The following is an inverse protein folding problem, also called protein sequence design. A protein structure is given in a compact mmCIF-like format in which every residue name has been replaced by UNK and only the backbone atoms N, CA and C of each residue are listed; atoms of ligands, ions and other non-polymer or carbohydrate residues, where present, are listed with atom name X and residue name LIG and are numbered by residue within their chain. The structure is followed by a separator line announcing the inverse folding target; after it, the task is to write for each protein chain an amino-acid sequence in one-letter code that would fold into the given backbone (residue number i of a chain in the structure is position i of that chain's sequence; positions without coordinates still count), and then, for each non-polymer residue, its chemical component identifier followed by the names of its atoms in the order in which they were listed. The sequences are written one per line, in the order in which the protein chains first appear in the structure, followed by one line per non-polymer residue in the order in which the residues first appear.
data_IF_029071350534
#
_entry.id   IF_029071350534
#
_cell.length_a   1.000
_cell.length_b   1.000
_cell.length_c   1.000
_cell.angle_alpha   90.00
_cell.angle_beta   90.00
_cell.angle_gamma   90.00
#
_symmetry.space_group_name_H-M   'P 1'
#
loop_
_entity.id
_entity.type
_entity.pdbx_description
1 polymer ?
#
# COMPACT_ATOMS: atom_id res chain seq x y z
N UNK A 1 2.47 14.49 20.11
CA UNK A 1 2.57 15.31 18.25
C UNK A 1 4.26 14.48 18.48
N UNK A 2 5.51 15.22 19.80
CA UNK A 2 6.65 15.15 19.19
C UNK A 2 7.16 13.20 19.57
N UNK A 3 6.88 12.44 20.56
CA UNK A 3 7.32 10.87 20.22
C UNK A 3 6.68 10.30 18.64
N UNK A 4 6.02 10.80 18.17
CA UNK A 4 5.66 10.59 16.65
C UNK A 4 6.57 11.13 15.45
N UNK A 5 7.18 11.88 15.91
CA UNK A 5 7.95 12.75 14.56
C UNK A 5 9.53 12.50 15.16
N UNK A 6 10.17 12.25 16.10
CA UNK A 6 11.50 12.28 16.67
C UNK A 6 11.61 10.38 15.87
N UNK A 7 12.84 10.21 15.50
CA UNK A 7 13.39 9.13 14.93
C UNK A 7 14.36 8.44 16.08
N UNK A 8 14.68 9.55 16.74
CA UNK A 8 15.91 9.15 18.05
C UNK A 8 15.87 10.10 19.27
N UNK A 9 16.92 10.15 20.38
CA UNK A 9 16.73 10.98 21.87
C UNK A 9 16.85 12.30 21.22
N UNK A 10 18.10 12.49 20.32
CA UNK A 10 18.33 13.60 19.79
C UNK A 10 17.17 14.60 19.11
N UNK A 11 16.41 14.10 18.47
CA UNK A 11 15.31 14.46 17.80
C UNK A 11 14.22 14.71 18.58
N UNK A 12 13.73 13.80 19.27
CA UNK A 12 12.81 14.16 20.38
C UNK A 12 13.20 15.08 21.29
N UNK A 13 14.33 15.61 21.75
CA UNK A 13 15.30 16.79 22.04
C UNK A 13 14.42 17.81 22.18
N UNK A 14 15.28 18.06 20.52
CA UNK A 14 15.35 19.05 19.92
C UNK A 14 13.51 19.21 19.34
N UNK A 15 12.80 18.70 19.22
CA UNK A 15 11.45 18.92 19.11
C UNK A 15 10.65 19.44 20.22
N UNK A 16 11.11 18.93 21.48
CA UNK A 16 10.55 19.25 23.01
C UNK A 16 11.48 20.66 22.43
N UNK A 17 12.51 20.88 22.69
CA UNK A 17 12.53 22.39 22.74
C UNK A 17 12.21 23.60 22.07
N UNK A 18 11.89 23.25 20.80
CA UNK A 18 10.95 23.47 19.61
C UNK A 18 9.79 24.05 20.54
N UNK A 19 9.17 23.19 21.31
CA UNK A 19 7.58 23.05 22.17
C UNK A 19 7.85 24.12 22.95
N UNK A 20 9.21 24.40 23.83
CA UNK A 20 9.76 25.34 25.09
C UNK A 20 9.55 24.63 26.18
N UNK A 21 9.78 23.09 25.73
CA UNK A 21 9.93 21.72 26.82
C UNK A 21 11.58 21.36 26.46
N UNK A 22 12.14 21.39 27.93
CA UNK A 22 13.39 21.27 28.08
C UNK A 22 13.17 19.84 29.03
N UNK A 23 14.45 18.69 28.75
CA UNK A 23 14.76 17.62 29.06
C UNK A 23 15.72 17.14 29.36
N UNK A 24 16.01 16.86 30.98
CA UNK A 24 17.30 16.54 31.34
C UNK A 24 17.09 15.12 32.07
N UNK A 25 18.24 14.76 32.30
CA UNK A 25 18.37 13.33 32.82
C UNK A 25 18.31 13.54 34.20
N UNK A 26 17.57 12.67 35.38
CA UNK A 26 17.05 12.65 36.60
C UNK A 26 18.42 12.23 37.31
N UNK A 27 19.21 12.62 38.44
CA UNK A 27 20.33 12.50 39.35
C UNK A 27 20.70 11.12 39.74
N UNK A 28 21.91 10.86 39.56
CA UNK A 28 22.24 9.63 39.50
C UNK A 28 22.29 8.93 39.95
N UNK A 29 21.74 9.82 42.05
CA UNK A 29 21.75 8.98 43.25
C UNK A 29 20.30 8.89 43.37
N UNK A 30 19.39 8.75 42.63
CA UNK A 30 17.83 8.32 42.30
C UNK A 30 17.33 7.08 42.05
N UNK A 31 16.68 6.44 42.70
CA UNK A 31 16.36 4.67 41.92
C UNK A 31 16.08 4.79 40.33
N UNK A 32 15.45 5.70 40.27
CA UNK A 32 14.52 6.04 39.16
C UNK A 32 15.30 6.98 38.07
N UNK A 33 16.38 6.33 37.23
CA UNK A 33 16.79 6.70 36.03
C UNK A 33 16.04 7.55 34.62
N UNK A 34 14.99 7.90 35.13
CA UNK A 34 14.05 8.20 34.37
C UNK A 34 14.74 10.19 33.83
N UNK A 35 13.87 10.74 33.05
CA UNK A 35 14.09 11.94 32.50
C UNK A 35 12.99 12.71 32.85
N UNK A 36 13.53 14.23 33.35
CA UNK A 36 12.92 14.65 33.95
C UNK A 36 12.36 16.18 32.85
N UNK A 37 11.09 16.80 32.89
CA UNK A 37 10.32 17.48 31.63
C UNK A 37 10.39 18.57 32.32
N UNK A 38 11.00 19.38 31.89
CA UNK A 38 10.45 21.26 32.48
C UNK A 38 10.00 22.20 31.49
N UNK A 39 9.35 23.35 31.76
CA UNK A 39 8.82 24.08 30.71
C UNK A 39 10.19 25.00 30.47
N UNK A 40 10.51 25.51 29.83
CA UNK A 40 11.45 26.86 29.33
C UNK A 40 10.35 27.92 29.70
N UNK A 41 9.45 28.51 29.94
CA UNK A 41 8.98 29.55 31.21
C UNK A 41 8.70 29.55 32.47
N UNK A 42 8.84 28.50 33.08
CA UNK A 42 8.97 27.84 34.27
C UNK A 42 9.92 26.77 34.65
N UNK A 43 10.89 26.91 34.92
CA UNK A 43 11.82 25.87 35.11
C UNK A 43 11.79 25.03 36.34
N UNK A 44 11.27 25.58 37.61
CA UNK A 44 11.07 24.94 38.90
C UNK A 44 9.57 24.10 38.43
N UNK A 45 8.75 24.51 37.68
CA UNK A 45 7.73 22.81 37.44
C UNK A 45 8.63 21.88 36.73
N UNK A 46 9.02 21.09 37.35
CA UNK A 46 9.70 19.49 37.20
C UNK A 46 8.93 18.45 37.40
N UNK A 47 8.49 17.79 36.26
CA UNK A 47 7.67 16.35 35.99
C UNK A 47 8.65 15.30 35.41
N UNK A 48 8.96 14.09 36.48
CA UNK A 48 9.44 12.90 36.02
C UNK A 48 8.67 11.97 34.83
N UNK A 49 9.10 11.74 33.73
CA UNK A 49 8.38 11.08 32.43
C UNK A 49 7.45 10.20 33.05
N UNK A 50 7.94 9.19 34.00
CA UNK A 50 6.68 8.02 34.39
C UNK A 50 5.62 8.43 35.18
N UNK A 51 5.90 9.71 35.98
CA UNK A 51 4.84 10.60 36.58
C UNK A 51 4.11 11.15 35.18
N UNK A 52 4.62 11.74 34.51
CA UNK A 52 3.67 12.03 33.03
C UNK A 52 3.14 11.22 32.50
N UNK A 53 3.47 9.60 32.02
CA UNK A 53 2.81 9.07 31.63
C UNK A 53 3.99 7.89 31.65
N UNK A 54 3.40 6.20 31.30
CA UNK A 54 4.71 5.25 31.24
C UNK A 54 5.11 5.18 29.78
N UNK A 55 4.32 6.27 28.79
CA UNK A 55 5.07 6.34 27.71
C UNK A 55 5.67 7.24 27.58
N UNK A 56 6.09 8.27 28.40
CA UNK A 56 7.04 9.11 28.41
C UNK A 56 8.33 9.31 29.55
N UNK A 57 8.12 7.90 30.36
CA UNK A 57 9.16 7.14 30.80
C UNK A 57 10.05 6.74 29.82
N UNK A 58 11.72 7.14 30.52
CA UNK A 58 12.87 7.10 29.32
C UNK A 58 13.02 5.43 29.26
N UNK A 59 12.43 4.61 29.48
CA UNK A 59 12.56 3.08 29.43
C UNK A 59 11.50 3.10 27.88
N UNK A 60 10.59 3.59 27.99
CA UNK A 60 9.47 3.51 27.28
C UNK A 60 10.30 4.13 25.74
N UNK A 61 10.55 5.15 26.29
CA UNK A 61 10.70 6.24 24.55
C UNK A 61 12.15 5.33 24.55
N UNK A 62 13.24 4.75 25.24
CA UNK A 62 14.26 4.35 24.24
C UNK A 62 14.15 3.16 23.53
N UNK A 63 13.15 2.36 24.48
CA UNK A 63 12.59 0.65 23.58
C UNK A 63 11.78 1.10 22.56
N UNK A 64 10.93 2.12 22.51
CA UNK A 64 10.15 2.79 21.29
C UNK A 64 10.77 3.37 19.80
N UNK A 65 12.43 4.18 20.40
CA UNK A 65 13.14 4.25 19.31
C UNK A 65 14.08 2.92 19.12
N UNK A 66 14.42 1.88 19.43
CA UNK A 66 14.93 0.67 19.12
C UNK A 66 13.84 -0.10 18.19
N UNK A 67 12.54 -0.12 18.77
CA UNK A 67 11.39 -0.96 17.96
C UNK A 67 10.87 -0.30 16.44
N UNK A 68 11.07 1.33 16.53
CA UNK A 68 10.86 2.16 15.61
C UNK A 68 11.69 2.31 14.70
N UNK A 69 13.03 2.09 15.02
CA UNK A 69 14.21 2.09 13.93
C UNK A 69 13.95 0.82 13.12
N UNK A 70 12.58 -0.67 13.31
CA UNK A 70 12.43 -1.54 12.92
C UNK A 70 10.78 -1.30 12.21
N UNK A 71 10.59 -0.22 12.37
CA UNK A 71 8.86 0.28 11.61
C UNK A 71 9.17 1.67 10.40
N UNK A 72 10.39 2.22 10.58
CA UNK A 72 10.27 3.41 9.81
C UNK A 72 10.46 2.92 8.49
N UNK A 73 10.00 2.95 7.82
CA UNK A 73 9.99 2.67 6.17
C UNK A 73 11.42 3.21 5.80
N UNK A 74 12.07 2.89 5.51
CA UNK A 74 13.61 3.58 4.68
C UNK A 74 13.45 4.23 3.21
N UNK A 75 14.06 5.16 3.32
CA UNK A 75 13.81 5.72 2.12
C UNK A 75 13.57 5.29 0.53
N UNK A 76 13.29 4.21 0.37
CA UNK A 76 13.03 3.60 -0.64
C UNK A 76 11.33 3.04 0.05
N UNK A 77 10.95 2.61 0.95
CA UNK A 77 9.84 2.61 1.41
C UNK A 77 9.12 3.42 1.27
N UNK A 78 9.72 4.90 2.08
CA UNK A 78 9.08 6.13 1.72
C UNK A 78 8.76 6.67 0.33
N UNK A 79 9.58 6.15 -0.29
CA UNK A 79 9.16 6.59 -2.11
C UNK A 79 8.22 5.84 -2.44
N UNK A 80 7.95 4.55 -2.03
CA UNK A 80 7.01 3.72 -2.35
C UNK A 80 5.63 4.32 -1.27
N UNK A 81 5.63 4.27 -0.73
CA UNK A 81 4.37 5.08 0.13
C UNK A 81 4.06 6.25 -0.75
N UNK A 82 4.87 7.48 -0.94
CA UNK A 82 4.78 8.92 -1.73
C UNK A 82 4.14 7.96 -3.21
N UNK A 83 4.31 6.94 -3.60
CA UNK A 83 4.24 6.57 -5.26
C UNK A 83 2.93 6.11 -5.09
N UNK A 84 2.54 5.16 -4.02
CA UNK A 84 1.15 4.49 -3.56
C UNK A 84 -0.02 5.87 -2.98
N UNK A 85 0.72 6.87 -2.65
CA UNK A 85 -0.45 8.11 -1.91
C UNK A 85 -0.97 9.13 -3.23
N UNK A 86 0.75 8.94 -4.02
CA UNK A 86 0.12 9.92 -5.35
C UNK A 86 -1.27 9.18 -6.55
N UNK A 87 -0.90 7.54 -6.20
CA UNK A 87 -1.58 7.08 -6.94
C UNK A 87 -3.36 6.93 -6.64
N UNK A 88 -3.35 6.91 -5.26
CA UNK A 88 -4.83 6.59 -4.12
C UNK A 88 -5.44 7.45 -4.58
N UNK A 89 -6.62 7.33 -4.51
CA UNK A 89 -7.61 8.04 -4.87
C UNK A 89 -8.38 8.43 -3.70
N UNK A 90 -8.67 9.87 -3.41
CA UNK A 90 -9.28 10.16 -1.57
C UNK A 90 -10.79 10.15 -2.04
N UNK A 91 -11.55 9.74 -0.97
CA UNK A 91 -12.85 9.50 -1.07
C UNK A 91 -13.19 10.37 0.19
N UNK A 92 -14.41 10.47 0.16
CA UNK A 92 -15.01 12.11 1.42
C UNK A 92 -15.73 10.84 2.21
N UNK A 93 -16.74 10.25 1.60
CA UNK A 93 -17.63 9.42 1.96
C UNK A 93 -17.86 7.79 2.03
N UNK A 94 -18.68 7.40 2.43
CA UNK A 94 -19.48 5.60 2.02
C UNK A 94 -20.32 5.87 0.66
N UNK A 95 -21.10 6.76 0.69
CA UNK A 95 -21.64 7.06 -0.59
C UNK A 95 -21.04 7.08 -1.96
N UNK A 96 -19.83 8.11 -1.41
CA UNK A 96 -18.67 7.80 -2.70
C UNK A 96 -18.21 6.64 -2.84
N UNK A 97 -17.75 5.66 -2.20
CA UNK A 97 -17.44 4.54 -2.42
C UNK A 97 -18.49 3.64 -2.60
N UNK A 98 -19.51 3.87 -2.59
CA UNK A 98 -20.64 2.97 -3.25
C UNK A 98 -20.92 3.62 -4.92
N UNK A 99 -20.55 4.55 -5.05
CA UNK A 99 -20.66 5.21 -6.23
C UNK A 99 -19.42 4.36 -7.21
N UNK A 100 -18.07 4.25 -6.71
CA UNK A 100 -17.05 3.80 -6.87
C UNK A 100 -17.28 2.37 -7.37
N UNK A 101 -17.99 1.80 -6.28
CA UNK A 101 -18.26 -0.20 -6.60
C UNK A 101 -18.80 -0.10 -7.61
N UNK A 102 -20.34 0.73 -7.43
CA UNK A 102 -21.05 0.72 -8.78
C UNK A 102 -20.49 0.76 -10.10
N UNK A 103 -19.50 1.85 -10.25
CA UNK A 103 -18.75 2.37 -11.34
C UNK A 103 -17.94 1.20 -11.85
N UNK A 104 -16.91 0.32 -11.17
CA UNK A 104 -16.20 -0.59 -11.16
C UNK A 104 -16.98 -1.92 -11.52
N UNK A 105 -18.21 -2.10 -10.65
CA UNK A 105 -18.80 -3.08 -11.43
C UNK A 105 -19.68 -3.09 -13.04
N UNK A 106 -20.08 -1.93 -12.94
CA UNK A 106 -20.63 -2.05 -14.49
C UNK A 106 -19.02 -1.76 -15.49
N UNK A 107 -18.51 -1.38 -15.06
CA UNK A 107 -16.91 -1.48 -16.04
C UNK A 107 -16.13 -3.20 -15.77
N UNK A 108 -16.61 -4.16 -15.17
CA UNK A 108 -16.39 -5.05 -14.62
C UNK A 108 -17.46 -5.85 -16.00
N UNK A 109 -18.74 -5.50 -15.33
CA UNK A 109 -19.82 -6.60 -16.73
C UNK A 109 -19.73 -6.43 -17.78
N UNK A 110 -19.56 -5.21 -18.28
CA UNK A 110 -19.19 -4.86 -19.78
C UNK A 110 -18.04 -5.04 -20.25
N UNK A 111 -16.74 -5.19 -19.47
CA UNK A 111 -15.37 -5.61 -19.94
C UNK A 111 -14.66 -4.25 -20.23
N UNK A 112 -15.07 -3.43 -19.74
CA UNK A 112 -14.57 -1.85 -19.91
C UNK A 112 -13.04 -1.40 -19.33
N UNK A 113 -11.94 -1.08 -19.91
CA UNK A 113 -10.64 -0.68 -19.90
C UNK A 113 -10.20 0.80 -20.01
N UNK A 114 -11.15 1.35 -20.66
CA UNK A 114 -11.28 2.89 -20.96
C UNK A 114 -12.18 4.18 -21.10
N UNK A 115 -12.23 5.01 -20.66
CA UNK A 115 -13.18 6.14 -20.80
C UNK A 115 -13.70 5.77 -22.40
N UNK A 116 -12.74 5.77 -23.75
CA UNK A 116 -13.46 5.50 -24.91
C UNK A 116 -14.42 4.45 -25.38
N UNK A 117 -14.21 3.39 -24.07
CA UNK A 117 -15.02 2.43 -24.45
C UNK A 117 -16.36 2.57 -23.64
N UNK A 118 -16.49 3.24 -22.69
CA UNK A 118 -17.38 3.41 -22.36
C UNK A 118 -18.61 4.54 -23.37
N UNK A 119 -17.83 5.29 -24.01
CA UNK A 119 -18.54 6.13 -24.93
C UNK A 119 -18.83 5.37 -26.27
N UNK A 120 -18.40 4.19 -26.67
CA UNK A 120 -18.37 3.01 -27.86
C UNK A 120 -19.68 2.87 -27.29
N UNK A 121 -20.07 2.06 -25.83
CA UNK A 121 -20.78 1.31 -25.15
C UNK A 121 -22.34 2.15 -25.12
N UNK A 122 -22.11 3.36 -24.29
CA UNK A 122 -23.58 4.76 -24.40
C UNK A 122 -23.74 4.91 -26.01
N UNK A 123 -22.59 5.13 -27.18
CA UNK A 123 -23.72 4.68 -28.07
C UNK A 123 -24.29 3.47 -28.93
N UNK A 124 -23.77 2.29 -28.46
CA UNK A 124 -24.05 1.58 -29.15
C UNK A 124 -25.68 1.05 -28.16
N UNK A 125 -25.90 1.34 -27.34
CA UNK A 125 -26.92 1.66 -26.46
C UNK A 125 -27.56 2.15 -26.65
N UNK A 126 -27.84 3.72 -27.00
CA UNK A 126 -28.53 4.28 -27.92
C UNK A 126 -28.58 4.37 -28.80
N UNK A 127 -27.70 3.31 -29.72
CA UNK A 127 -28.46 3.39 -31.50
C UNK A 127 -30.27 2.14 -31.34
N UNK A 128 -29.56 1.12 -30.25
CA UNK A 128 -30.42 0.12 -29.38
C UNK A 128 -31.81 1.11 -29.47
N UNK A 129 -31.75 1.60 -28.45
CA UNK A 129 -32.79 2.43 -27.94
C UNK A 129 -33.71 2.50 -29.19
N UNK A 130 -33.00 3.82 -29.95
CA UNK A 130 -33.36 4.68 -31.23
C UNK A 130 -33.91 3.70 -32.23
N UNK A 131 -33.38 2.32 -32.10
CA UNK A 131 -34.58 1.38 -33.23
C UNK A 131 -35.73 0.83 -32.99
N UNK A 132 -36.02 0.93 -31.29
CA UNK A 132 -37.17 0.47 -31.09
C UNK A 132 -37.23 -0.41 -30.24
N UNK A 133 -35.91 -1.41 -30.22
CA UNK A 133 -35.71 -2.63 -29.36
C UNK A 133 -35.25 -1.81 -28.25
N UNK A 134 -35.30 -0.67 -27.67
CA UNK A 134 -35.33 -0.23 -26.20
C UNK A 134 -36.36 -0.42 -25.11
N UNK A 135 -35.65 -1.81 -24.19
CA UNK A 135 -35.88 -1.97 -22.61
C UNK A 135 -36.28 -1.04 -21.54
N UNK A 136 -37.16 -0.74 -20.84
CA UNK A 136 -36.80 0.28 -19.47
C UNK A 136 -35.67 -0.44 -18.87
N UNK A 137 -35.54 -1.75 -18.92
CA UNK A 137 -33.90 -2.40 -18.52
C UNK A 137 -32.96 -1.55 -19.19
N UNK A 138 -32.42 -1.32 -20.47
CA UNK A 138 -31.87 -1.07 -21.05
C UNK A 138 -31.27 0.72 -21.03
N UNK A 139 -32.62 1.59 -20.85
CA UNK A 139 -32.68 2.56 -20.30
C UNK A 139 -31.96 2.97 -19.17
N UNK A 140 -32.34 2.18 -18.37
CA UNK A 140 -31.51 2.33 -16.75
C UNK A 140 -30.39 1.55 -16.91
N UNK A 141 -29.77 0.92 -17.55
CA UNK A 141 -28.47 0.48 -17.96
C UNK A 141 -27.60 1.79 -18.87
N UNK A 142 -28.22 2.36 -19.54
CA UNK A 142 -27.54 3.80 -20.24
C UNK A 142 -27.18 4.82 -19.06
N UNK A 143 -27.97 4.57 -18.11
CA UNK A 143 -28.09 6.02 -17.30
C UNK A 143 -27.11 5.53 -16.37
N UNK A 144 -26.83 4.38 -15.84
CA UNK A 144 -25.42 4.22 -15.18
C UNK A 144 -24.40 3.81 -15.40
N UNK A 145 -24.90 3.53 -17.30
CA UNK A 145 -23.20 3.56 -18.05
C UNK A 145 -23.12 4.77 -18.15
N UNK A 146 -23.79 6.28 -17.90
CA UNK A 146 -23.30 7.60 -18.02
C UNK A 146 -22.59 7.88 -16.74
N UNK A 147 -23.51 7.73 -15.58
CA UNK A 147 -22.68 7.99 -14.08
C UNK A 147 -21.98 7.28 -14.02
N UNK A 148 -21.36 5.80 -13.84
CA UNK A 148 -20.15 5.24 -14.00
C UNK A 148 -18.92 6.13 -14.90
N UNK A 149 -19.21 6.33 -16.39
CA UNK A 149 -18.28 6.80 -17.42
C UNK A 149 -17.93 8.55 -16.31
N UNK A 150 -19.19 9.09 -15.92
CA UNK A 150 -18.49 10.33 -15.48
C UNK A 150 -17.94 10.43 -14.03
N UNK A 151 -18.27 9.22 -13.43
CA UNK A 151 -17.25 9.17 -12.16
C UNK A 151 -15.97 8.25 -12.40
N UNK A 152 -16.10 7.84 -13.02
CA UNK A 152 -14.80 7.37 -13.49
C UNK A 152 -13.75 8.68 -14.23
N UNK A 153 -13.83 9.36 -14.96
CA UNK A 153 -13.75 10.45 -15.60
C UNK A 153 -13.22 11.36 -14.68
N UNK A 154 -14.33 11.78 -13.61
CA UNK A 154 -13.77 12.51 -12.32
C UNK A 154 -12.34 12.48 -11.71
N UNK A 155 -12.87 11.32 -11.18
CA UNK A 155 -11.64 10.20 -10.50
C UNK A 155 -10.41 9.63 -11.15
N UNK A 156 -10.49 9.67 -12.91
CA UNK A 156 -9.04 9.28 -13.05
C UNK A 156 -9.04 7.93 -13.24
N UNK A 157 -10.10 7.43 -12.56
CA UNK A 157 -10.30 5.19 -12.33
C UNK A 157 -9.46 4.84 -13.62
N UNK A 158 -10.03 5.05 -14.54
CA UNK A 158 -9.70 4.74 -15.90
C UNK A 158 -8.73 5.47 -16.97
N UNK A 159 -8.11 5.27 -17.95
CA UNK A 159 -7.23 5.92 -18.63
C UNK A 159 -8.25 6.14 -19.99
N UNK A 160 -7.69 7.46 -19.99
CA UNK A 160 -8.74 8.38 -21.32
C UNK A 160 -8.67 7.45 -22.74
N UNK A 161 -7.58 6.71 -23.02
CA UNK A 161 -7.60 5.74 -24.01
C UNK A 161 -7.29 4.50 -23.95
N UNK A 162 -7.98 3.63 -24.04
CA UNK A 162 -7.64 2.24 -23.97
C UNK A 162 -5.88 2.22 -24.40
N UNK A 163 -5.06 2.17 -23.32
CA UNK A 163 -3.60 1.96 -23.64
C UNK A 163 -3.87 0.61 -24.57
N UNK A 164 -3.39 0.53 -25.67
CA UNK A 164 -2.86 -0.52 -26.19
C UNK A 164 -1.60 -1.21 -26.07
N UNK A 165 -2.07 -2.51 -25.14
CA UNK A 165 -0.38 -2.95 -24.21
C UNK A 165 0.61 -2.48 -24.96
N UNK A 166 1.18 -1.76 -23.77
CA UNK A 166 2.81 -1.39 -23.92
C UNK A 166 3.62 -2.93 -23.97
N UNK A 167 2.90 -3.86 -23.83
CA UNK A 167 3.74 -5.21 -23.69
C UNK A 167 3.71 -5.90 -24.59
N UNK A 168 4.37 -5.46 -26.12
CA UNK A 168 4.64 -5.95 -27.06
C UNK A 168 6.22 -5.20 -27.96
N UNK A 169 6.83 -5.11 -27.17
CA UNK A 169 8.24 -4.19 -27.57
C UNK A 169 9.42 -4.93 -26.85
N UNK A 170 9.74 -6.13 -27.15
CA UNK A 170 10.94 -6.62 -26.83
C UNK A 170 10.69 -8.10 -27.40
N UNK A 171 11.92 -8.44 -29.02
CA UNK A 171 12.83 -9.38 -29.38
C UNK A 171 11.22 -10.03 -30.32
N UNK A 172 11.54 -10.15 -31.74
CA UNK A 172 12.19 -10.93 -32.14
C UNK A 172 12.49 -10.58 -34.10
N UNK A 173 13.47 -9.60 -33.70
CA UNK A 173 14.62 -9.15 -35.46
C UNK A 173 15.60 -10.32 -34.83
N UNK A 174 15.61 -11.06 -36.02
CA UNK A 174 16.58 -12.28 -35.87
C UNK A 174 16.06 -13.70 -37.22
N UNK A 175 15.84 -12.89 -38.77
CA UNK A 175 15.82 -13.90 -39.24
C UNK A 175 16.94 -15.29 -38.90
N UNK A 176 15.99 -16.80 -39.45
CA UNK A 176 16.43 -17.48 -40.16
C UNK A 176 18.17 -18.37 -40.20
N UNK A 177 17.99 -19.29 -39.38
CA UNK A 177 18.59 -20.53 -40.33
C UNK A 177 18.16 -21.87 -39.56
N UNK A 178 17.70 -23.17 -40.52
CA UNK A 178 17.95 -24.19 -40.87
C UNK A 178 18.78 -25.54 -40.26
N UNK A 179 18.96 -25.98 -39.60
CA UNK A 179 19.19 -27.62 -39.44
C UNK A 179 18.82 -29.03 -38.61
N UNK A 180 18.56 -29.81 -39.03
CA UNK A 180 18.00 -30.90 -39.04
C UNK A 180 19.19 -31.91 -38.58
N UNK A 181 19.14 -32.91 -37.23
CA UNK A 181 19.21 -34.26 -36.57
C UNK A 181 18.67 -34.65 -35.74
N UNK A 182 18.08 -35.57 -35.36
CA UNK A 182 18.11 -36.96 -35.49
C UNK A 182 19.36 -37.22 -34.41
N UNK A 183 19.50 -38.05 -33.71
CA UNK A 183 18.77 -39.50 -32.65
C UNK A 183 19.14 -40.26 -31.73
N UNK A 184 18.23 -40.32 -30.75
CA UNK A 184 18.70 -42.13 -30.18
C UNK A 184 19.43 -41.99 -28.23
N UNK A 185 18.94 -42.46 -28.16
CA UNK A 185 19.28 -43.23 -26.10
C UNK A 185 20.14 -43.08 -25.56
N UNK A 186 19.57 -43.44 -24.21
CA UNK A 186 20.37 -44.59 -23.09
C UNK A 186 21.68 -44.14 -22.24
N UNK A 187 21.11 -43.70 -21.34
CA UNK A 187 21.68 -44.55 -20.34
C UNK A 187 21.30 -44.54 -19.18
N UNK A 188 20.83 -44.70 -18.00
CA UNK A 188 20.36 -44.99 -16.42
C UNK A 188 21.85 -45.06 -15.51
N UNK A 189 21.78 -44.36 -14.51
CA UNK A 189 21.97 -44.77 -13.34
C UNK A 189 22.19 -44.18 -12.12
N UNK A 190 21.59 -44.26 -11.06
CA UNK A 190 21.17 -43.97 -9.65
C UNK A 190 22.13 -43.63 -8.84
N UNK A 191 21.78 -42.28 -7.85
CA UNK A 191 22.64 -42.26 -6.85
C UNK A 191 21.46 -41.70 -5.48
N UNK A 192 20.72 -42.08 -4.66
CA UNK A 192 20.58 -42.11 -3.21
C UNK A 192 19.85 -41.08 -3.36
N UNK A 193 18.55 -41.07 -2.42
CA UNK A 193 17.61 -40.45 -1.36
C UNK A 193 17.07 -41.79 -0.26
N UNK A 194 18.33 -41.51 0.94
CA UNK A 194 18.15 -42.33 2.08
C UNK A 194 18.39 -41.10 2.72
N UNK A 195 16.73 -41.17 3.06
CA UNK A 195 16.18 -40.57 4.46
C UNK A 195 14.75 -40.69 4.26
N UNK A 196 14.30 -41.81 5.16
CA UNK A 196 13.23 -42.07 5.55
C UNK A 196 13.72 -43.07 7.07
N UNK A 197 14.14 -42.56 7.94
CA UNK A 197 14.29 -42.98 9.58
C UNK A 197 13.11 -43.20 9.99
N UNK A 198 12.80 -44.35 10.06
CA UNK A 198 11.67 -44.30 10.77
C UNK A 198 12.80 -44.96 12.39
N UNK A 199 12.71 -44.66 13.28
CA UNK A 199 12.92 -45.16 14.70
C UNK A 199 11.69 -44.85 16.32
N UNK A 200 10.88 -45.25 16.06
CA UNK A 200 10.26 -45.33 16.97
C UNK A 200 10.33 -46.90 17.28
N UNK A 201 10.99 -46.80 18.50
CA UNK A 201 10.50 -48.22 19.68
C UNK A 201 11.40 -47.97 20.59
N UNK A 202 11.52 -47.75 21.59
CA UNK A 202 12.16 -47.92 22.54
C UNK A 202 11.32 -48.96 23.41
N UNK A 203 11.71 -50.15 23.92
CA UNK A 203 10.91 -51.45 25.11
C UNK A 203 12.12 -51.90 25.10
N UNK A 204 12.66 -51.85 26.14
CA UNK A 204 12.75 -53.41 26.97
C UNK A 204 13.59 -52.35 28.61
#
# INVERSE_FOLDING_TARGET
MAKGLARNESEFRSILDMLGVTVANNSPKTTNRDWIYSLSDDPKCKVTGGRLSYLYSRRSLENGFKNMAAHHPDASSSRAILKTAKDAIVLNDLAELDRMAKALETCSRFGIRGISEYDARIKMVEKHIEGGNGSEAEHKSLETLREARDFTAANGLLPRTSAKSKNAKTKADASHSTRKKKTVEKHKHTRRKAQRGNREKGER
#
